data_IF_537797030260
#
_entry.id   IF_537797030260
#
_cell.length_a   1.000
_cell.length_b   1.000
_cell.length_c   1.000
_cell.angle_alpha   90.00
_cell.angle_beta   90.00
_cell.angle_gamma   90.00
#
_symmetry.space_group_name_H-M   'P 1'
#
loop_
_entity.id
_entity.type
_entity.pdbx_description
1 polymer ?
#
# COMPACT_ATOMS: atom_id res chain seq x y z
N UNK A 1 -12.57 12.33 11.91
CA UNK A 1 -12.14 12.81 11.82
C UNK A 1 -11.96 14.48 10.78
N UNK A 2 -12.47 15.38 10.93
CA UNK A 2 -13.17 16.48 10.08
C UNK A 2 -11.77 16.38 9.38
N UNK A 3 -12.17 16.74 7.90
CA UNK A 3 -10.96 16.84 7.13
C UNK A 3 -11.85 17.01 5.46
N UNK A 4 -11.36 18.21 5.18
CA UNK A 4 -12.10 18.32 3.49
C UNK A 4 -10.83 18.34 2.29
N UNK A 5 -10.90 17.96 1.38
CA UNK A 5 -10.03 18.23 0.53
C UNK A 5 -9.53 18.88 -0.46
N UNK A 6 -9.13 19.37 -1.47
CA UNK A 6 -9.30 20.33 -2.21
C UNK A 6 -8.45 19.91 -3.64
N UNK A 7 -8.46 20.23 -4.98
CA UNK A 7 -7.54 20.12 -6.02
C UNK A 7 -7.33 21.52 -6.50
N UNK A 8 -5.92 22.11 -6.20
CA UNK A 8 -5.62 23.25 -6.36
C UNK A 8 -5.13 23.96 -7.62
N UNK A 9 -5.61 24.97 -7.99
CA UNK A 9 -5.25 25.50 -9.48
C UNK A 9 -4.31 26.25 -9.97
N UNK A 10 -3.31 26.75 -8.95
CA UNK A 10 -2.48 27.23 -9.05
C UNK A 10 -2.83 29.09 -8.69
N UNK A 11 -4.46 29.56 -8.26
CA UNK A 11 -4.27 30.89 -8.65
C UNK A 11 -5.21 31.00 -7.47
N UNK A 12 -5.87 30.24 -6.95
CA UNK A 12 -7.07 30.37 -5.76
C UNK A 12 -6.07 30.20 -4.15
N UNK A 13 -6.53 31.70 -3.57
CA UNK A 13 -5.47 31.53 -2.58
C UNK A 13 -6.60 31.57 -1.26
N UNK A 14 -8.11 31.27 -1.37
CA UNK A 14 -8.87 31.03 -0.42
C UNK A 14 -9.39 29.91 -0.13
N UNK A 15 -9.47 28.89 0.25
CA UNK A 15 -10.46 27.62 0.52
C UNK A 15 -11.32 27.69 2.38
N UNK A 16 -12.36 27.54 2.09
CA UNK A 16 -13.62 27.52 2.75
C UNK A 16 -13.27 25.86 3.46
N UNK A 17 -13.64 26.13 4.87
CA UNK A 17 -14.02 24.66 5.55
C UNK A 17 -14.95 24.92 6.39
N UNK A 18 -15.68 24.03 6.78
CA UNK A 18 -17.16 23.56 7.82
C UNK A 18 -16.87 22.45 8.74
N UNK A 19 -16.32 22.73 9.76
CA UNK A 19 -16.81 21.93 10.84
C UNK A 19 -15.89 22.92 12.36
N UNK A 20 -16.46 22.41 13.17
CA UNK A 20 -16.33 23.08 14.44
C UNK A 20 -15.12 23.05 15.14
N UNK A 21 -14.42 23.68 15.24
CA UNK A 21 -13.00 23.43 15.92
C UNK A 21 -12.73 25.03 17.64
N UNK A 22 -11.82 24.51 18.36
CA UNK A 22 -11.66 25.35 19.28
C UNK A 22 -11.28 26.53 19.35
N UNK A 23 -10.08 26.69 18.10
CA UNK A 23 -8.98 27.61 18.46
C UNK A 23 -8.66 27.70 16.85
N UNK A 24 -7.70 28.64 16.42
CA UNK A 24 -7.08 28.93 15.28
C UNK A 24 -5.88 27.80 14.92
N UNK A 25 -5.68 27.83 16.08
CA UNK A 25 -4.12 26.32 16.21
C UNK A 25 -4.69 24.92 16.09
N UNK A 26 -5.89 24.59 15.88
CA UNK A 26 -6.81 23.37 15.75
C UNK A 26 -6.87 23.24 14.31
N UNK A 27 -6.79 23.77 13.25
CA UNK A 27 -7.19 23.92 12.21
C UNK A 27 -5.87 23.43 11.49
N UNK A 28 -5.44 22.44 10.95
CA UNK A 28 -4.16 22.28 10.11
C UNK A 28 -4.50 22.30 8.56
N UNK A 29 -3.35 22.31 8.28
CA UNK A 29 -3.30 21.90 6.56
C UNK A 29 -2.24 20.78 6.45
N UNK A 30 -2.46 20.01 5.20
CA UNK A 30 -1.54 19.09 4.61
C UNK A 30 -1.65 19.52 3.14
N UNK A 31 -0.24 19.37 2.27
CA UNK A 31 -0.24 19.46 1.13
C UNK A 31 0.62 18.50 0.45
N UNK A 32 0.18 17.54 -0.47
CA UNK A 32 0.47 16.46 -1.19
C UNK A 32 0.46 15.16 0.18
N UNK A 33 -0.07 15.46 0.75
CA UNK A 33 -0.07 14.51 2.16
C UNK A 33 1.01 14.51 3.42
N UNK A 34 1.86 15.98 3.12
CA UNK A 34 3.15 16.90 3.94
C UNK A 34 2.39 17.58 4.55
N UNK A 35 2.20 17.36 6.06
CA UNK A 35 1.97 18.53 6.55
C UNK A 35 2.47 19.58 6.92
N UNK A 36 2.23 20.43 6.49
CA UNK A 36 3.01 21.92 6.33
C UNK A 36 3.12 22.84 7.73
N UNK A 37 3.93 22.59 8.31
CA UNK A 37 3.97 23.68 9.60
C UNK A 37 5.05 24.78 9.06
N UNK A 38 5.51 24.68 7.67
CA UNK A 38 6.80 25.67 7.86
C UNK A 38 6.70 25.75 5.91
N UNK A 39 6.17 25.03 5.17
CA UNK A 39 6.28 25.22 3.79
C UNK A 39 5.33 26.58 2.88
N UNK A 40 4.17 26.57 3.38
CA UNK A 40 3.45 27.69 3.20
C UNK A 40 3.01 29.03 4.25
N UNK A 41 2.87 29.82 4.09
CA UNK A 41 2.57 30.86 4.76
C UNK A 41 0.81 31.15 4.30
N UNK A 42 0.06 30.87 5.64
CA UNK A 42 -1.81 30.52 5.65
C UNK A 42 -2.05 31.83 6.94
N UNK A 43 -3.59 32.24 7.15
CA UNK A 43 -4.13 32.81 7.85
C UNK A 43 -5.31 31.83 8.15
N UNK A 44 -6.23 31.09 9.24
CA UNK A 44 -7.04 31.05 9.49
C UNK A 44 -8.26 32.05 9.98
N UNK A 45 -8.80 32.14 8.94
CA UNK A 45 -10.33 33.53 9.00
C UNK A 45 -11.45 32.64 9.44
N UNK A 46 -11.31 32.45 10.86
CA UNK A 46 -13.13 31.85 11.61
C UNK A 46 -13.94 32.48 11.74
N UNK A 47 -15.02 31.97 11.32
CA UNK A 47 -16.53 32.49 11.31
C UNK A 47 -16.67 32.78 12.88
N UNK A 48 -17.48 33.60 13.23
CA UNK A 48 -18.10 34.22 14.25
C UNK A 48 -18.22 32.64 15.65
N UNK A 49 -19.08 31.62 15.01
CA UNK A 49 -19.24 31.22 15.88
C UNK A 49 -18.52 29.39 15.81
N UNK A 50 -16.85 29.88 15.20
CA UNK A 50 -16.29 28.59 15.31
C UNK A 50 -16.72 27.14 14.63
N UNK A 51 -17.74 27.58 13.90
CA UNK A 51 -17.82 25.76 12.78
C UNK A 51 -17.67 26.28 11.55
N UNK A 52 -16.91 26.99 11.31
CA UNK A 52 -16.05 26.61 10.26
C UNK A 52 -15.25 28.18 9.68
N UNK A 53 -15.08 28.32 8.35
CA UNK A 53 -13.78 29.40 8.02
C UNK A 53 -13.38 29.14 6.95
N UNK A 54 -12.55 30.30 6.46
CA UNK A 54 -11.50 30.32 5.40
C UNK A 54 -10.13 30.12 5.75
N UNK A 55 -9.51 29.23 4.56
CA UNK A 55 -7.65 29.52 4.85
C UNK A 55 -7.15 29.93 3.87
N UNK A 56 -6.62 31.05 4.23
CA UNK A 56 -6.39 32.55 2.92
C UNK A 56 -4.71 32.39 3.11
N UNK A 57 -4.33 31.42 1.72
CA UNK A 57 -2.66 31.46 1.84
C UNK A 57 -2.04 33.32 1.23
N UNK A 58 -0.95 33.25 1.86
CA UNK A 58 -0.18 34.86 1.31
C UNK A 58 0.29 34.60 -0.36
N UNK A 59 0.26 33.03 -0.74
CA UNK A 59 0.55 32.69 -2.17
C UNK A 59 -0.51 31.44 -2.39
N UNK A 60 -1.08 31.46 -3.86
CA UNK A 60 -1.71 30.84 -4.35
C UNK A 60 -1.10 29.10 -4.32
N UNK A 61 -1.63 27.92 -3.68
CA UNK A 61 -0.33 26.67 -3.70
C UNK A 61 -0.29 26.35 -5.28
N UNK A 62 0.52 25.88 -5.60
CA UNK A 62 0.59 24.95 -7.03
C UNK A 62 -0.35 24.35 -7.36
N UNK A 63 -0.61 24.55 -8.97
CA UNK A 63 -1.61 23.74 -9.77
C UNK A 63 -1.09 21.82 -9.49
N UNK A 64 -2.74 21.44 -9.61
CA UNK A 64 -2.68 20.11 -9.46
C UNK A 64 -2.10 19.60 -8.36
N UNK A 65 -2.44 20.38 -7.18
CA UNK A 65 -1.80 19.77 -5.84
C UNK A 65 -2.88 19.32 -4.79
N UNK A 66 -2.93 18.34 -3.97
CA UNK A 66 -3.87 18.03 -3.17
C UNK A 66 -3.52 19.30 -1.90
N UNK A 67 -4.58 19.87 -1.30
CA UNK A 67 -4.59 20.40 -0.39
C UNK A 67 -5.90 19.99 0.90
N UNK A 68 -5.05 19.12 1.72
CA UNK A 68 -6.15 18.76 2.57
C UNK A 68 -6.03 20.04 3.85
N UNK A 69 -8.11 20.50 4.20
CA UNK A 69 -7.96 20.97 5.51
C UNK A 69 -8.36 20.05 6.51
N UNK A 70 -8.02 19.74 7.77
CA UNK A 70 -8.26 19.04 8.69
C UNK A 70 -8.24 19.84 10.15
N UNK A 71 -9.33 18.97 11.13
CA UNK A 71 -9.27 19.86 12.61
C UNK A 71 -8.06 18.56 13.19
N UNK A 72 -7.13 18.77 14.10
CA UNK A 72 -6.17 18.39 15.00
C UNK A 72 -6.04 19.40 16.03
N UNK A 73 -7.20 18.71 17.21
CA UNK A 73 -6.79 19.38 18.46
C UNK A 73 -5.69 18.64 19.15
N UNK A 74 -4.96 20.35 19.88
CA UNK A 74 -3.81 19.82 20.61
C UNK A 74 -4.53 19.52 22.62
N UNK A 75 -4.55 18.05 22.67
CA UNK A 75 -5.15 18.12 23.84
C UNK A 75 -4.32 18.55 25.25
N UNK A 76 -4.54 19.66 25.75
CA UNK A 76 -4.31 20.98 26.43
C UNK A 76 -5.57 21.22 27.72
N UNK A 77 -5.30 21.16 28.95
CA UNK A 77 -6.73 21.42 29.71
C UNK A 77 -6.08 23.29 29.79
N UNK A 78 -7.09 23.94 29.00
CA UNK A 78 -7.47 24.98 29.34
C UNK A 78 -8.00 25.89 30.41
N UNK A 79 -8.68 25.60 31.09
CA UNK A 79 -9.27 25.94 32.50
C UNK A 79 -8.57 25.55 33.67
N UNK A 80 -7.79 26.36 34.53
CA UNK A 80 -7.23 26.60 35.62
C UNK A 80 -8.13 25.97 36.76
N UNK A 81 -8.22 25.02 36.84
CA UNK A 81 -8.91 24.30 37.87
C UNK A 81 -8.23 24.67 39.74
N UNK A 82 -8.59 25.40 40.47
CA UNK A 82 -7.69 26.01 41.62
C UNK A 82 -8.56 25.04 43.13
N UNK A 83 -7.88 24.04 43.80
CA UNK A 83 -8.06 23.44 44.47
C UNK A 83 -8.87 23.83 45.77
N UNK A 84 -8.82 25.11 46.03
CA UNK A 84 -9.55 25.67 47.15
C UNK A 84 -10.90 26.36 46.94
N UNK A 85 -11.05 26.61 45.30
CA UNK A 85 -12.36 27.80 44.58
C UNK A 85 -13.36 26.31 44.57
N UNK A 86 -14.70 26.95 44.27
CA UNK A 86 -16.04 26.93 44.18
C UNK A 86 -15.43 26.47 41.99
N UNK A 87 -15.35 24.84 41.70
CA UNK A 87 -15.54 24.52 40.14
C UNK A 87 -16.73 25.32 39.30
N UNK A 88 -16.76 25.98 38.52
CA UNK A 88 -18.36 25.99 37.77
C UNK A 88 -18.35 25.63 37.29
N UNK A 89 -19.65 25.08 37.04
CA UNK A 89 -20.25 23.48 36.08
C UNK A 89 -20.26 23.92 34.89
N UNK A 90 -20.12 25.29 34.40
CA UNK A 90 -20.12 25.25 33.22
C UNK A 90 -18.82 25.48 32.51
N UNK A 91 -17.85 25.78 33.02
CA UNK A 91 -16.12 25.37 32.44
C UNK A 91 -16.14 23.82 32.88
N UNK A 92 -16.71 23.47 33.79
CA UNK A 92 -16.14 21.90 33.84
C UNK A 92 -17.09 21.43 32.44
N UNK A 93 -18.33 21.82 32.28
CA UNK A 93 -18.88 20.87 31.37
C UNK A 93 -17.98 21.41 29.62
N UNK A 94 -17.62 22.37 29.38
CA UNK A 94 -16.93 22.65 28.00
C UNK A 94 -15.32 22.08 28.64
N UNK A 95 -14.56 21.46 29.51
CA UNK A 95 -13.70 20.71 29.33
C UNK A 95 -13.80 19.51 29.06
N UNK A 96 -15.30 18.90 29.65
CA UNK A 96 -15.57 17.50 28.95
C UNK A 96 -15.76 17.44 27.87
N UNK A 97 -16.77 18.29 27.34
CA UNK A 97 -17.15 18.35 25.94
C UNK A 97 -15.75 18.33 25.04
N UNK A 98 -14.72 19.51 25.24
CA UNK A 98 -13.36 19.26 24.61
C UNK A 98 -13.14 17.96 24.40
N UNK A 99 -12.64 17.53 25.99
CA UNK A 99 -12.01 16.11 25.73
C UNK A 99 -12.94 15.02 24.62
N UNK A 100 -14.30 14.65 24.84
CA UNK A 100 -15.03 14.40 24.08
C UNK A 100 -14.94 14.21 22.44
N UNK A 101 -14.83 15.84 22.09
CA UNK A 101 -14.68 15.99 21.11
C UNK A 101 -12.99 15.88 20.26
N UNK A 102 -12.33 15.43 21.55
CA UNK A 102 -11.02 15.36 21.09
C UNK A 102 -11.26 13.69 21.03
N UNK A 103 -11.61 12.80 21.35
CA UNK A 103 -11.49 11.15 21.57
C UNK A 103 -12.32 11.10 20.34
N UNK A 104 -13.53 11.85 19.91
CA UNK A 104 -14.32 11.35 18.11
C UNK A 104 -13.15 11.48 17.32
N UNK A 105 -12.20 12.69 17.40
CA UNK A 105 -11.02 13.00 16.31
C UNK A 105 -10.24 11.60 16.11
N UNK A 106 -9.76 11.17 17.49
CA UNK A 106 -9.35 10.04 17.34
C UNK A 106 -9.60 8.61 17.11
N UNK A 107 -10.87 8.86 17.48
CA UNK A 107 -11.54 7.33 16.72
C UNK A 107 -11.93 7.05 15.01
N UNK A 108 -11.61 8.33 14.61
CA UNK A 108 -11.83 8.22 13.49
C UNK A 108 -10.14 8.17 12.79
N UNK A 109 -9.46 7.69 13.44
CA UNK A 109 -7.86 7.34 13.54
C UNK A 109 -7.76 5.96 13.31
N UNK A 110 -9.13 5.31 13.46
CA UNK A 110 -9.37 3.74 13.91
C UNK A 110 -8.66 3.05 12.32
N UNK A 111 -7.74 2.58 12.93
CA UNK A 111 -6.76 1.50 11.79
C UNK A 111 -7.69 0.23 11.67
N UNK A 112 -8.67 0.45 10.09
CA UNK A 112 -9.36 -0.96 9.94
C UNK A 112 -8.74 -1.98 10.20
N UNK A 113 -9.11 -2.41 11.45
CA UNK A 113 -8.44 -4.05 11.91
C UNK A 113 -8.70 -4.96 10.96
N UNK A 114 -10.04 -4.63 10.31
CA UNK A 114 -10.00 -5.49 9.29
C UNK A 114 -9.27 -5.70 7.88
N UNK A 115 -9.36 -4.40 7.36
CA UNK A 115 -8.75 -4.00 6.05
C UNK A 115 -7.04 -4.58 6.58
N UNK A 116 -6.49 -4.36 7.82
CA UNK A 116 -5.45 -4.69 7.94
C UNK A 116 -4.87 -6.21 7.98
N UNK A 117 -6.02 -6.84 8.20
CA UNK A 117 -5.62 -8.17 8.78
C UNK A 117 -5.77 -8.77 6.75
N UNK A 118 -6.48 -7.72 6.38
CA UNK A 118 -7.01 -8.84 4.79
C UNK A 118 -5.51 -8.36 4.29
N UNK A 119 -4.60 -7.18 4.22
CA UNK A 119 -4.00 -7.26 3.61
C UNK A 119 -2.90 -8.30 4.07
N UNK A 120 -2.37 -8.14 5.40
CA UNK A 120 -1.69 -9.04 5.87
C UNK A 120 -1.41 -10.76 5.63
N UNK A 121 -2.79 -10.98 4.86
CA UNK A 121 -3.27 -12.12 4.58
C UNK A 121 -2.90 -12.60 3.32
N UNK A 122 -3.21 -11.70 2.20
CA UNK A 122 -2.70 -11.44 0.80
C UNK A 122 -1.13 -11.13 0.98
N UNK A 123 -0.58 -10.36 1.99
CA UNK A 123 0.87 -10.76 1.32
C UNK A 123 1.26 -11.77 2.07
N UNK A 124 0.93 -12.64 2.65
CA UNK A 124 1.15 -13.96 3.47
C UNK A 124 0.74 -14.93 2.46
N UNK A 125 -0.25 -14.90 1.57
CA UNK A 125 -0.46 -16.07 0.69
C UNK A 125 0.34 -15.72 -1.00
N UNK A 126 0.72 -14.10 -0.97
CA UNK A 126 1.64 -13.96 -2.29
C UNK A 126 3.32 -14.53 -1.65
N UNK A 127 3.66 -14.32 -0.65
CA UNK A 127 5.06 -14.81 0.14
C UNK A 127 5.05 -16.56 0.22
N UNK A 128 4.27 -16.96 0.18
CA UNK A 128 3.68 -18.83 0.29
C UNK A 128 3.75 -18.89 -1.49
N UNK A 129 2.70 -18.54 -2.06
CA UNK A 129 3.05 -18.62 -3.37
C UNK A 129 4.54 -18.77 -4.41
N UNK A 130 5.47 -17.25 -4.14
CA UNK A 130 6.41 -17.13 -4.22
C UNK A 130 7.45 -18.47 -3.72
N UNK A 131 7.60 -18.84 -2.57
CA UNK A 131 8.38 -19.33 -1.79
C UNK A 131 7.86 -21.10 -2.57
N UNK A 132 7.29 -21.37 -2.80
CA UNK A 132 6.96 -22.74 -3.34
C UNK A 132 6.95 -22.26 -5.24
N UNK A 133 6.82 -21.55 -5.86
CA UNK A 133 7.48 -21.64 -7.17
C UNK A 133 9.11 -21.51 -6.71
N UNK A 134 9.90 -20.85 -6.11
CA UNK A 134 10.94 -20.90 -5.81
C UNK A 134 11.40 -22.52 -5.27
N UNK A 135 10.68 -22.82 -4.88
CA UNK A 135 11.06 -24.88 -4.00
C UNK A 135 11.27 -25.62 -5.42
N UNK A 136 9.95 -25.04 -6.30
CA UNK A 136 9.94 -25.62 -7.28
C UNK A 136 11.03 -25.54 -8.40
N UNK A 137 11.06 -24.50 -8.74
CA UNK A 137 12.50 -24.39 -9.57
C UNK A 137 13.47 -24.82 -8.63
N UNK A 138 13.90 -24.19 -7.63
CA UNK A 138 15.53 -24.82 -6.77
C UNK A 138 15.19 -26.27 -6.82
N UNK A 139 13.79 -26.79 -6.62
CA UNK A 139 13.80 -28.31 -6.42
C UNK A 139 14.11 -28.79 -7.23
N UNK A 140 15.11 -30.43 -6.90
CA UNK A 140 15.47 -31.02 -7.93
C UNK A 140 14.18 -31.51 -9.39
N UNK A 141 12.82 -31.39 -8.63
CA UNK A 141 11.89 -31.71 -9.39
C UNK A 141 11.70 -31.51 -10.79
N UNK A 142 12.26 -30.06 -11.16
CA UNK A 142 12.15 -30.05 -12.50
C UNK A 142 13.43 -30.77 -13.09
N UNK A 143 14.60 -31.13 -12.82
CA UNK A 143 15.99 -31.69 -13.50
C UNK A 143 15.29 -32.49 -13.06
N UNK A 144 14.88 -33.45 -12.12
CA UNK A 144 14.56 -34.79 -12.44
C UNK A 144 13.54 -35.51 -13.47
N UNK A 145 12.56 -34.25 -13.74
CA UNK A 145 11.30 -34.06 -14.80
C UNK A 145 12.25 -34.45 -16.18
N UNK A 146 13.07 -33.30 -16.30
CA UNK A 146 13.95 -33.54 -17.21
C UNK A 146 15.06 -34.61 -17.61
N UNK A 147 15.32 -35.12 -16.63
CA UNK A 147 15.95 -36.44 -16.47
C UNK A 147 16.00 -37.61 -16.55
N UNK A 148 14.05 -37.89 -16.27
CA UNK A 148 13.49 -38.92 -16.28
C UNK A 148 13.20 -39.36 -17.55
N UNK A 149 12.68 -37.91 -18.29
CA UNK A 149 12.23 -37.68 -19.70
C UNK A 149 12.96 -38.04 -20.57
N UNK A 150 14.61 -37.49 -20.15
CA UNK A 150 15.81 -38.10 -21.58
C UNK A 150 16.28 -39.78 -20.96
N UNK A 151 16.19 -40.00 -20.22
CA UNK A 151 16.03 -41.52 -19.97
C UNK A 151 15.41 -42.29 -20.25
N UNK A 152 13.46 -41.89 -20.31
CA UNK A 152 12.72 -42.60 -21.47
C UNK A 152 13.13 -42.64 -22.55
N UNK A 153 13.72 -41.27 -23.33
CA UNK A 153 13.68 -41.38 -24.71
C UNK A 153 15.00 -42.15 -25.00
N UNK A 154 16.23 -41.91 -24.25
CA UNK A 154 17.06 -42.96 -24.54
C UNK A 154 16.70 -44.34 -24.59
N UNK A 155 15.94 -45.03 -23.02
CA UNK A 155 15.51 -46.05 -22.96
C UNK A 155 14.54 -46.68 -24.59
N UNK A 156 13.63 -45.94 -24.88
CA UNK A 156 12.99 -46.27 -26.24
C UNK A 156 13.93 -46.15 -27.52
N UNK A 157 14.55 -45.06 -27.43
CA UNK A 157 15.67 -45.01 -28.49
C UNK A 157 17.01 -45.77 -28.86
N UNK A 158 17.33 -46.33 -27.86
CA UNK A 158 18.54 -47.05 -27.97
C UNK A 158 18.03 -48.75 -28.28
N UNK A 159 17.20 -49.12 -28.19
CA UNK A 159 16.90 -50.69 -28.55
C UNK A 159 16.30 -50.55 -30.22
N UNK A 160 15.98 -49.54 -30.61
CA UNK A 160 15.69 -48.90 -31.86
C UNK A 160 16.93 -48.89 -32.99
N UNK A 161 17.90 -48.00 -32.19
CA UNK A 161 19.38 -47.60 -32.92
C UNK A 161 20.32 -49.14 -32.97
N UNK A 162 19.85 -49.82 -31.89
CA UNK A 162 20.67 -51.46 -32.12
C UNK A 162 20.23 -52.03 -32.95
N UNK A 163 18.76 -52.11 -33.44
CA UNK A 163 18.43 -52.61 -34.30
C UNK A 163 18.41 -52.42 -35.73
N UNK A 164 18.27 -51.12 -35.66
CA UNK A 164 18.75 -50.46 -37.10
C UNK A 164 20.21 -50.78 -37.60
N UNK A 165 21.30 -50.75 -37.43
CA UNK A 165 22.22 -51.07 -37.40
C UNK A 165 23.19 -52.74 -37.38
N UNK A 166 21.76 -53.62 -37.15
CA UNK A 166 22.35 -54.97 -37.45
C UNK A 166 23.12 -55.21 -36.36
N UNK A 167 22.71 -56.83 -35.75
CA UNK A 167 23.80 -57.13 -34.55
C UNK A 167 25.25 -57.34 -34.35
N UNK A 168 25.42 -56.68 -33.82
CA UNK A 168 27.24 -56.64 -33.79
C UNK A 168 28.23 -57.43 -33.49
N UNK A 169 27.68 -58.87 -33.45
CA UNK A 169 27.90 -60.33 -33.52
C UNK A 169 27.77 -60.95 -35.03
N UNK A 170 26.93 -59.99 -35.73
CA UNK A 170 26.86 -61.52 -36.70
C UNK A 170 27.92 -60.59 -37.97
N UNK A 171 28.67 -61.78 -38.21
CA UNK A 171 29.90 -61.51 -39.12
C UNK A 171 29.26 -60.73 -40.52
N UNK A 172 29.73 -59.57 -40.86
CA UNK A 172 29.37 -58.60 -42.37
C UNK A 172 29.13 -59.84 -43.22
N UNK A 173 28.34 -60.07 -43.81
CA UNK A 173 28.00 -60.84 -45.13
C UNK A 173 29.41 -60.35 -45.94
N UNK A 174 30.53 -61.39 -46.04
CA UNK A 174 31.24 -61.23 -47.12
C UNK A 174 30.56 -61.10 -48.48
N UNK A 175 30.00 -60.72 -48.96
CA UNK A 175 29.35 -60.66 -50.29
C UNK A 175 30.18 -59.47 -50.85
N UNK A 176 31.01 -59.45 -51.23
CA UNK A 176 31.84 -58.95 -52.85
C UNK A 176 30.99 -59.50 -54.15
N UNK A 177 29.81 -59.34 -54.22
CA UNK A 177 29.37 -59.52 -55.21
C UNK A 177 28.52 -58.40 -55.80
N UNK A 178 29.56 -58.00 -56.88
CA UNK A 178 29.61 -57.08 -57.34
C UNK A 178 28.22 -57.01 -58.21
N UNK A 179 27.41 -56.41 -57.58
CA UNK A 179 25.50 -56.25 -58.35
C UNK A 179 25.61 -54.35 -58.57
N UNK A 180 26.04 -54.34 -59.28
CA UNK A 180 26.11 -53.29 -60.32
C UNK A 180 24.65 -53.72 -61.54
N UNK A 181 23.66 -53.80 -61.15
CA UNK A 181 22.73 -53.90 -61.38
C UNK A 181 21.66 -52.79 -61.67
N UNK A 182 21.42 -52.65 -62.98
CA UNK A 182 20.83 -51.20 -63.63
C UNK A 182 20.04 -52.13 -63.83
N UNK A 183 18.77 -51.14 -63.24
CA UNK A 183 17.07 -50.55 -64.38
C UNK A 183 16.21 -49.52 -63.23
#
# INVERSE_FOLDING_TARGET
MYKISYITDGLTTEFAFSFPFFQVADVRIAINDSVGDGAFNYTIMPNEDFSGGNVVFDIAPPADTKLDIFRQISLSRTIDYQPTHRIDPEDLNTDFNFLLSAFRDLHSVNVDLVEWANIHDDIKSLINYTHDVINDKLGGGAVLGLYRNLVGVLENALPKLINDYGSITEPAPNENRDDYGIL
#
